data_IF_295229462065
#
_entry.id   IF_295229462065
#
_cell.length_a   1.000
_cell.length_b   1.000
_cell.length_c   1.000
_cell.angle_alpha   90.00
_cell.angle_beta   90.00
_cell.angle_gamma   90.00
#
_symmetry.space_group_name_H-M   'P 1'
#
loop_
_entity.id
_entity.type
_entity.pdbx_description
1 polymer ?
#
# COMPACT_ATOMS: atom_id res chain seq x y z
N UNK A 1 71.34 -4.38 -66.42
CA UNK A 1 69.86 -4.88 -66.10
C UNK A 1 69.59 -5.78 -64.86
N UNK A 2 70.47 -6.83 -64.54
CA UNK A 2 70.42 -7.85 -63.14
C UNK A 2 70.18 -6.95 -61.92
N UNK A 3 71.01 -5.79 -61.55
CA UNK A 3 71.09 -5.57 -60.28
C UNK A 3 69.62 -4.31 -59.94
N UNK A 4 69.23 -3.82 -61.08
CA UNK A 4 68.06 -2.92 -60.85
C UNK A 4 66.90 -3.85 -60.66
N UNK A 5 66.55 -5.14 -61.57
CA UNK A 5 65.83 -6.30 -60.79
C UNK A 5 65.78 -6.67 -59.52
N UNK A 6 67.01 -6.82 -58.73
CA UNK A 6 67.13 -7.42 -57.56
C UNK A 6 66.98 -6.07 -56.94
N UNK A 7 67.50 -4.69 -56.87
CA UNK A 7 66.81 -3.74 -56.34
C UNK A 7 65.31 -3.65 -56.45
N UNK A 8 64.56 -3.97 -57.30
CA UNK A 8 63.03 -4.04 -57.12
C UNK A 8 62.25 -5.14 -56.43
N UNK A 9 62.98 -6.66 -56.93
CA UNK A 9 62.76 -7.93 -55.84
C UNK A 9 62.88 -7.02 -54.04
N UNK A 10 63.62 -6.37 -53.87
CA UNK A 10 63.76 -5.96 -51.85
C UNK A 10 63.09 -5.07 -51.94
N UNK A 11 62.76 -4.42 -53.08
CA UNK A 11 61.64 -3.10 -52.67
C UNK A 11 60.03 -4.00 -52.13
N UNK A 12 59.69 -4.70 -53.17
CA UNK A 12 58.60 -5.43 -53.38
C UNK A 12 58.58 -6.40 -52.07
N UNK A 13 59.41 -6.97 -51.92
CA UNK A 13 59.46 -7.74 -50.44
C UNK A 13 59.18 -6.82 -49.51
N UNK A 14 59.69 -5.74 -49.29
CA UNK A 14 59.57 -5.20 -48.30
C UNK A 14 58.01 -4.57 -47.69
N UNK A 15 57.55 -4.25 -48.91
CA UNK A 15 56.54 -3.53 -49.09
C UNK A 15 55.49 -4.60 -48.93
N UNK A 16 55.58 -6.24 -49.58
CA UNK A 16 54.85 -7.17 -49.14
C UNK A 16 54.76 -7.58 -47.29
N UNK A 17 55.93 -7.73 -46.93
CA UNK A 17 56.14 -7.74 -45.18
C UNK A 17 55.34 -6.37 -44.57
N UNK A 18 55.06 -5.55 -45.14
CA UNK A 18 54.99 -4.22 -44.35
C UNK A 18 52.91 -4.41 -44.95
N UNK A 19 52.33 -4.70 -45.75
CA UNK A 19 51.38 -4.89 -45.80
C UNK A 19 50.85 -5.98 -45.35
N UNK A 20 51.41 -7.12 -45.13
CA UNK A 20 51.19 -8.46 -44.17
C UNK A 20 50.73 -7.72 -42.74
N UNK A 21 52.26 -7.07 -41.67
CA UNK A 21 51.86 -7.08 -40.64
C UNK A 21 50.86 -6.04 -40.27
N UNK A 22 50.29 -4.79 -41.88
CA UNK A 22 49.06 -4.35 -41.15
C UNK A 22 48.24 -5.12 -41.40
N UNK A 23 48.11 -5.73 -41.77
CA UNK A 23 46.88 -6.87 -42.23
C UNK A 23 46.61 -7.90 -40.77
N UNK A 24 47.59 -8.04 -40.25
CA UNK A 24 47.62 -8.92 -38.92
C UNK A 24 47.16 -8.07 -37.94
N UNK A 25 48.05 -7.10 -38.00
CA UNK A 25 47.16 -5.63 -36.77
C UNK A 25 45.75 -5.11 -36.88
N UNK A 26 45.49 -5.74 -38.32
CA UNK A 26 43.70 -5.34 -38.64
C UNK A 26 43.01 -6.32 -38.06
N UNK A 27 43.30 -7.73 -38.43
CA UNK A 27 42.94 -8.84 -37.99
C UNK A 27 42.26 -9.10 -36.15
N UNK A 28 43.88 -8.76 -35.97
CA UNK A 28 44.01 -8.70 -34.49
C UNK A 28 42.91 -7.79 -33.41
N UNK A 29 42.61 -5.91 -34.55
CA UNK A 29 41.97 -5.52 -33.79
C UNK A 29 40.66 -5.71 -34.03
N UNK A 30 39.92 -6.43 -35.44
CA UNK A 30 39.13 -6.74 -35.35
C UNK A 30 38.31 -8.01 -34.66
N UNK A 31 38.96 -8.91 -34.13
CA UNK A 31 39.03 -9.93 -33.01
C UNK A 31 38.37 -8.99 -32.08
N UNK A 32 39.35 -7.96 -30.99
CA UNK A 32 38.96 -7.41 -30.25
C UNK A 32 37.89 -6.56 -30.26
N UNK A 33 37.52 -5.88 -30.95
CA UNK A 33 36.60 -5.23 -31.71
C UNK A 33 35.35 -6.81 -31.31
N UNK A 34 35.31 -7.28 -31.99
CA UNK A 34 34.06 -8.69 -32.01
C UNK A 34 33.90 -9.10 -30.88
N UNK A 35 34.79 -9.40 -29.89
CA UNK A 35 34.36 -9.89 -28.89
C UNK A 35 33.72 -8.70 -27.87
N UNK A 36 34.26 -7.84 -27.82
CA UNK A 36 33.59 -6.98 -27.37
C UNK A 36 32.42 -6.34 -27.43
N UNK A 37 32.14 -6.24 -28.75
CA UNK A 37 30.44 -6.45 -29.35
C UNK A 37 29.89 -7.45 -28.66
N UNK A 38 30.36 -8.66 -28.55
CA UNK A 38 29.41 -9.55 -27.79
C UNK A 38 29.47 -9.38 -26.65
N UNK A 39 29.97 -8.73 -25.83
CA UNK A 39 30.27 -8.82 -24.66
C UNK A 39 29.43 -7.41 -23.96
N UNK A 40 29.22 -6.56 -24.97
CA UNK A 40 28.08 -5.48 -24.85
C UNK A 40 26.58 -5.89 -25.19
N UNK A 41 26.46 -6.15 -26.35
CA UNK A 41 25.29 -7.42 -26.35
C UNK A 41 24.61 -8.33 -25.06
N UNK A 42 24.97 -9.44 -24.81
CA UNK A 42 25.15 -10.15 -23.24
C UNK A 42 24.95 -8.80 -22.33
N UNK A 43 25.50 -7.72 -21.83
CA UNK A 43 25.19 -6.64 -21.21
C UNK A 43 23.74 -6.32 -21.35
N UNK A 44 23.78 -6.11 -22.68
CA UNK A 44 22.21 -5.45 -22.63
C UNK A 44 21.33 -6.00 -22.77
N UNK A 45 21.00 -7.41 -22.79
CA UNK A 45 20.47 -8.51 -22.78
C UNK A 45 19.90 -8.08 -21.38
N UNK A 46 20.92 -8.86 -20.45
CA UNK A 46 20.57 -8.59 -19.26
C UNK A 46 20.07 -7.46 -18.31
N UNK A 47 20.83 -6.14 -19.05
CA UNK A 47 19.93 -5.27 -18.67
C UNK A 47 18.46 -5.16 -18.64
N UNK A 48 17.66 -5.37 -20.22
CA UNK A 48 16.41 -5.96 -20.89
C UNK A 48 15.86 -6.48 -19.80
N UNK A 49 16.20 -7.55 -19.29
CA UNK A 49 15.80 -8.35 -18.55
C UNK A 49 15.28 -8.23 -17.05
N UNK A 50 16.01 -7.53 -16.43
CA UNK A 50 16.42 -6.66 -15.20
C UNK A 50 14.86 -5.61 -15.51
N UNK A 51 15.16 -4.93 -16.26
CA UNK A 51 14.08 -3.65 -16.29
C UNK A 51 12.63 -4.47 -16.78
N UNK A 52 12.76 -5.48 -17.23
CA UNK A 52 10.85 -6.42 -17.42
C UNK A 52 10.86 -6.80 -16.29
N UNK A 53 11.30 -7.02 -15.27
CA UNK A 53 11.42 -7.77 -14.18
C UNK A 53 11.02 -6.58 -12.71
N UNK A 54 11.50 -5.42 -12.66
CA UNK A 54 11.30 -4.38 -12.29
C UNK A 54 10.12 -3.57 -12.47
N UNK A 55 9.55 -3.69 -14.06
CA UNK A 55 8.20 -3.62 -14.54
C UNK A 55 7.07 -4.13 -13.81
N UNK A 56 7.68 -5.36 -13.47
CA UNK A 56 6.44 -6.58 -12.91
C UNK A 56 6.34 -6.48 -12.01
N UNK A 57 7.31 -5.89 -11.30
CA UNK A 57 7.37 -5.54 -9.38
C UNK A 57 6.96 -4.29 -9.40
N UNK A 58 7.01 -3.33 -9.90
CA UNK A 58 6.35 -1.74 -10.37
C UNK A 58 4.70 -2.06 -9.90
N UNK A 59 4.27 -2.83 -11.45
CA UNK A 59 2.94 -3.06 -11.56
C UNK A 59 2.19 -3.77 -10.30
N UNK A 60 2.39 -5.13 -9.83
CA UNK A 60 2.68 -5.63 -8.68
C UNK A 60 1.99 -5.15 -7.06
N UNK A 61 3.19 -3.95 -7.28
CA UNK A 61 2.76 -2.87 -5.87
C UNK A 61 2.06 -1.68 -6.03
N UNK A 62 1.77 -1.11 -7.49
CA UNK A 62 0.45 -0.47 -7.95
C UNK A 62 -0.71 -1.38 -7.85
N UNK A 63 -1.19 -2.82 -7.99
CA UNK A 63 -2.31 -3.46 -7.72
C UNK A 63 -2.08 -3.76 -6.04
N UNK A 64 -1.18 -3.57 -5.37
CA UNK A 64 -1.25 -3.79 -4.00
C UNK A 64 -1.51 -2.32 -3.44
N UNK A 65 -1.21 -1.25 -3.70
CA UNK A 65 -1.56 0.08 -3.36
C UNK A 65 -3.20 0.33 -3.67
N UNK A 66 -3.72 -0.21 -4.90
CA UNK A 66 -4.95 -0.12 -5.20
C UNK A 66 -6.16 -0.81 -3.88
N UNK A 67 -5.46 -2.08 -3.71
CA UNK A 67 -6.58 -2.58 -2.50
C UNK A 67 -6.51 -2.11 -1.45
N UNK A 68 -5.18 -1.43 -1.06
CA UNK A 68 -5.19 -0.83 0.27
C UNK A 68 -6.29 0.19 0.53
N UNK A 69 -6.00 1.08 -0.37
CA UNK A 69 -6.67 2.19 -0.87
C UNK A 69 -8.47 1.89 -0.87
N UNK A 70 -8.85 0.70 -1.41
CA UNK A 70 -10.25 0.47 -1.10
C UNK A 70 -10.50 -0.15 0.05
N UNK A 71 -9.49 -1.31 0.87
CA UNK A 71 -10.17 -1.47 1.98
C UNK A 71 -9.88 -0.27 3.37
N UNK A 72 -9.07 1.09 2.89
CA UNK A 72 -9.36 1.95 3.65
C UNK A 72 -10.33 3.12 3.78
N UNK A 73 -11.18 3.35 2.68
CA UNK A 73 -12.42 3.18 2.52
C UNK A 73 -13.15 2.47 2.75
N UNK A 74 -13.09 1.59 2.77
CA UNK A 74 -14.37 0.57 3.19
C UNK A 74 -14.00 0.56 4.36
N UNK A 75 -12.70 0.10 5.52
CA UNK A 75 -12.98 0.82 6.76
C UNK A 75 -13.37 2.44 7.59
N UNK A 76 -12.99 3.41 6.40
CA UNK A 76 -13.87 4.51 6.82
C UNK A 76 -15.06 4.47 6.88
N UNK A 77 -15.93 3.77 6.36
CA UNK A 77 -17.66 3.72 6.46
C UNK A 77 -17.73 3.10 7.17
N UNK A 78 -17.10 1.95 7.51
CA UNK A 78 -17.61 1.17 8.78
C UNK A 78 -17.57 2.09 9.81
N UNK A 79 -16.38 2.58 10.64
CA UNK A 79 -16.18 3.40 11.40
C UNK A 79 -16.89 5.12 11.45
N UNK A 80 -17.62 5.55 10.12
CA UNK A 80 -18.87 6.16 10.34
C UNK A 80 -20.46 5.78 10.61
N UNK A 81 -20.47 4.63 10.14
CA UNK A 81 -21.93 3.67 10.62
C UNK A 81 -21.59 3.16 11.96
N UNK A 82 -20.34 2.83 12.68
CA UNK A 82 -20.62 2.51 14.29
C UNK A 82 -20.83 4.02 14.56
N UNK A 83 -19.78 5.52 14.43
CA UNK A 83 -20.31 6.45 15.39
C UNK A 83 -21.50 6.75 14.89
N UNK A 84 -22.12 6.70 14.24
CA UNK A 84 -23.63 7.00 13.85
C UNK A 84 -24.69 5.97 14.62
N UNK A 85 -24.28 4.60 14.79
CA UNK A 85 -25.10 3.57 15.72
C UNK A 85 -24.64 4.42 17.59
N UNK A 86 -23.65 4.39 17.43
CA UNK A 86 -23.39 4.79 19.28
C UNK A 86 -23.69 6.32 19.31
N UNK A 87 -23.85 7.12 18.44
CA UNK A 87 -24.82 8.31 18.82
C UNK A 87 -26.36 8.34 19.52
N UNK A 88 -26.76 7.01 18.17
CA UNK A 88 -28.01 6.93 18.17
C UNK A 88 -28.95 6.34 19.66
N UNK A 89 -27.49 5.06 19.90
CA UNK A 89 -27.72 4.70 21.16
C UNK A 89 -27.63 5.64 22.04
N UNK A 90 -26.54 6.35 22.49
CA UNK A 90 -26.59 7.69 23.48
C UNK A 90 -28.38 8.32 23.40
N UNK A 91 -28.73 8.28 22.82
CA UNK A 91 -29.59 9.63 22.50
C UNK A 91 -31.01 8.84 23.15
N UNK A 92 -30.96 7.40 22.72
CA UNK A 92 -31.84 6.20 23.21
C UNK A 92 -32.00 6.15 25.11
N UNK A 93 -30.43 5.92 25.09
CA UNK A 93 -29.88 6.16 26.77
C UNK A 93 -30.66 7.55 27.18
N UNK A 94 -30.15 8.56 26.80
CA UNK A 94 -30.80 9.97 27.15
C UNK A 94 -32.50 9.53 27.34
N UNK A 95 -33.05 8.93 26.78
CA UNK A 95 -34.86 9.46 26.12
C UNK A 95 -34.93 8.39 27.90
N UNK A 96 -34.73 7.38 27.50
CA UNK A 96 -34.78 6.00 28.81
C UNK A 96 -34.54 6.71 30.24
N UNK A 97 -33.17 7.31 30.24
CA UNK A 97 -33.14 8.46 31.63
C UNK A 97 -34.36 9.49 32.14
N UNK A 98 -34.81 10.17 31.11
CA UNK A 98 -35.36 11.03 30.95
C UNK A 98 -36.84 10.36 31.57
N UNK A 99 -37.50 9.11 31.09
CA UNK A 99 -38.33 8.28 30.94
C UNK A 99 -38.82 7.80 32.63
N UNK A 100 -37.61 7.36 33.16
CA UNK A 100 -37.55 6.72 34.56
C UNK A 100 -37.62 8.08 35.40
N UNK A 101 -36.82 9.03 35.02
CA UNK A 101 -37.07 10.22 36.37
C UNK A 101 -38.11 10.43 36.19
N UNK A 102 -39.13 10.96 34.96
CA UNK A 102 -40.31 11.28 34.74
C UNK A 102 -41.51 9.86 35.93
N UNK A 103 -41.23 8.73 35.35
CA UNK A 103 -41.60 7.82 36.55
C UNK A 103 -41.95 7.53 37.62
N UNK A 104 -40.39 7.90 38.59
CA UNK A 104 -39.85 8.45 39.60
C UNK A 104 -40.44 9.68 40.28
N UNK A 105 -40.77 10.88 39.45
CA UNK A 105 -40.89 12.01 39.86
C UNK A 105 -42.93 11.69 40.20
N UNK A 106 -43.36 11.14 39.24
CA UNK A 106 -44.80 10.61 39.29
C UNK A 106 -44.84 9.69 40.75
N UNK A 107 -44.00 8.32 40.62
CA UNK A 107 -44.68 7.72 42.30
C UNK A 107 -44.33 8.21 43.48
N UNK A 108 -43.08 9.38 43.29
CA UNK A 108 -42.92 10.25 44.48
C UNK A 108 -44.64 11.20 44.55
N UNK A 109 -44.86 11.45 43.82
CA UNK A 109 -46.26 12.38 43.77
C UNK A 109 -47.53 11.73 44.16
N UNK A 110 -47.39 10.30 43.88
CA UNK A 110 -48.42 9.60 44.00
C UNK A 110 -48.80 9.12 45.68
N UNK A 111 -46.96 8.71 45.88
CA UNK A 111 -46.68 8.52 47.74
C UNK A 111 -46.86 9.59 48.60
N UNK A 112 -46.80 10.54 48.28
CA UNK A 112 -47.29 11.92 48.86
C UNK A 112 -48.43 13.05 49.00
N UNK A 113 -49.08 12.56 48.60
CA UNK A 113 -50.22 13.19 48.05
C UNK A 113 -51.47 13.14 48.79
N UNK A 114 -51.31 12.72 49.88
CA UNK A 114 -52.15 12.42 50.77
C UNK A 114 -53.69 11.28 50.19
N UNK A 115 -52.91 10.05 49.60
CA UNK A 115 -53.86 9.08 49.10
C UNK A 115 -54.35 7.68 50.13
N UNK A 116 -55.30 7.13 49.80
CA UNK A 116 -55.80 5.83 50.40
C UNK A 116 -55.16 4.96 49.80
N UNK A 117 -54.22 4.36 49.54
CA UNK A 117 -53.27 3.33 48.53
C UNK A 117 -53.12 1.83 49.88
N UNK A 118 -53.34 0.90 49.17
CA UNK A 118 -53.42 -0.56 50.02
C UNK A 118 -52.16 -0.94 49.97
N UNK A 119 -51.14 -0.95 51.01
CA UNK A 119 -50.18 -1.04 51.04
C UNK A 119 -49.17 -0.45 50.68
N UNK A 120 -49.38 0.92 50.94
CA UNK A 120 -48.40 2.27 50.31
C UNK A 120 -47.27 2.22 51.21
N UNK A 121 -47.34 2.02 52.59
CA UNK A 121 -45.91 2.19 52.87
C UNK A 121 -45.01 1.31 52.44
N UNK A 122 -45.54 0.27 51.95
CA UNK A 122 -44.07 -1.18 51.34
C UNK A 122 -43.96 -0.50 50.52
N UNK A 123 -44.94 -0.63 49.13
CA UNK A 123 -44.52 0.02 48.12
C UNK A 123 -43.78 1.14 47.52
N UNK A 124 -43.91 2.40 48.37
CA UNK A 124 -43.30 3.43 48.05
C UNK A 124 -41.97 3.22 49.09
N UNK A 125 -41.84 2.31 49.74
CA UNK A 125 -40.72 2.27 50.34
C UNK A 125 -39.42 1.07 49.62
N UNK A 126 -40.03 0.09 48.44
CA UNK A 126 -39.75 -0.85 47.49
C UNK A 126 -38.91 0.07 46.64
N UNK A 127 -39.34 1.17 46.29
CA UNK A 127 -39.13 2.62 45.29
C UNK A 127 -38.30 3.56 45.84
N UNK A 128 -37.81 3.41 47.45
CA UNK A 128 -37.03 4.51 48.05
C UNK A 128 -38.42 5.66 47.92
N UNK A 129 -39.21 5.70 48.55
CA UNK A 129 -39.84 7.15 48.60
C UNK A 129 -40.69 6.79 49.79
N UNK A 130 -41.22 7.92 50.68
CA UNK A 130 -42.29 7.61 51.84
C UNK A 130 -43.59 7.83 51.62
N UNK A 131 -44.16 7.12 52.01
CA UNK A 131 -45.47 7.30 52.27
C UNK A 131 -46.35 7.95 53.24
N UNK A 132 -47.40 9.09 52.50
CA UNK A 132 -48.01 10.27 53.64
C UNK A 132 -48.98 10.54 53.68
N UNK A 133 -49.84 9.12 52.85
CA UNK A 133 -51.61 8.54 53.21
C UNK A 133 -52.17 8.58 54.44
N UNK A 134 -53.39 8.70 54.18
CA UNK A 134 -54.36 8.34 55.41
C UNK A 134 -55.06 6.75 55.62
#
# INVERSE_FOLDING_TARGET
MLSILASLSVLYQGQLSNILQEKNNLDETLEERNNRISELESENQNLSERISSQESYIQSYINENELLKSRIDSLNSTVSNLEQTLDNLRDENNDLSDRIDSINGTLYTICTNNNTIENGEDLCGDHGHEYEGN
#
